data_IF_721750336397
#
_entry.id   IF_721750336397
#
_cell.length_a   1.000
_cell.length_b   1.000
_cell.length_c   1.000
_cell.angle_alpha   90.00
_cell.angle_beta   90.00
_cell.angle_gamma   90.00
#
_symmetry.space_group_name_H-M   'P 1'
#
loop_
_entity.id
_entity.type
_entity.pdbx_description
1 polymer ?
#
# COMPACT_ATOMS: atom_id res chain seq x y z
N UNK A 1 14.30 54.01 -3.79
CA UNK A 1 13.56 53.21 -2.83
C UNK A 1 13.68 51.74 -3.31
N UNK A 2 14.81 50.93 -2.09
CA UNK A 2 14.68 49.37 -2.50
C UNK A 2 13.53 48.40 -1.32
N UNK A 3 13.23 47.55 -2.58
CA UNK A 3 11.99 46.48 -1.63
C UNK A 3 12.74 45.71 -0.41
N UNK A 4 11.84 45.58 0.29
CA UNK A 4 12.31 44.79 1.86
C UNK A 4 11.97 43.84 1.31
N UNK A 5 13.10 43.14 1.83
CA UNK A 5 13.37 41.45 1.86
C UNK A 5 12.26 40.97 3.08
N UNK A 6 11.60 39.76 2.26
CA UNK A 6 10.32 38.71 3.21
C UNK A 6 11.30 37.96 3.92
N UNK A 7 11.90 38.04 5.28
CA UNK A 7 11.85 37.16 6.06
C UNK A 7 11.97 36.05 6.47
N UNK A 8 12.24 35.07 6.48
CA UNK A 8 12.62 33.46 6.74
C UNK A 8 10.93 32.72 7.41
N UNK A 9 10.45 31.98 6.72
CA UNK A 9 9.40 31.18 7.45
C UNK A 9 9.86 29.80 7.79
N UNK A 10 11.15 29.81 8.86
CA UNK A 10 11.53 28.92 9.53
C UNK A 10 11.61 28.67 10.91
N UNK A 11 10.74 29.20 11.65
CA UNK A 11 10.69 29.47 13.34
C UNK A 11 9.07 28.58 13.82
N UNK A 12 8.48 28.48 13.09
CA UNK A 12 6.90 27.63 13.20
C UNK A 12 7.03 26.57 13.74
N UNK A 13 7.75 25.54 13.12
CA UNK A 13 8.18 23.87 13.32
C UNK A 13 8.55 23.35 14.60
N UNK A 14 9.16 24.05 15.52
CA UNK A 14 9.98 23.55 16.66
C UNK A 14 9.16 23.73 18.10
N UNK A 15 7.69 23.94 18.00
CA UNK A 15 7.09 23.66 19.15
C UNK A 15 5.76 22.77 19.18
N UNK A 16 5.93 22.40 20.09
CA UNK A 16 5.05 20.84 20.30
C UNK A 16 4.70 19.93 19.97
N UNK A 17 5.97 19.17 20.06
CA UNK A 17 5.67 17.55 19.94
C UNK A 17 4.92 17.18 21.38
N UNK A 18 4.08 16.62 21.99
CA UNK A 18 3.93 15.61 23.11
C UNK A 18 5.23 14.71 23.19
N UNK A 19 5.86 14.71 24.30
CA UNK A 19 7.03 13.68 24.29
C UNK A 19 6.23 12.55 24.67
N UNK A 20 6.02 11.37 23.62
CA UNK A 20 5.73 10.38 23.56
C UNK A 20 6.72 9.41 24.31
N UNK A 21 6.34 9.63 25.49
CA UNK A 21 7.15 8.22 26.51
C UNK A 21 7.15 6.82 25.84
N UNK A 22 8.21 6.58 25.07
CA UNK A 22 8.19 5.29 24.20
C UNK A 22 9.23 5.53 23.43
N UNK A 23 10.14 6.52 23.11
CA UNK A 23 11.17 6.22 22.06
C UNK A 23 12.59 5.39 22.07
N UNK A 24 12.24 4.13 21.75
CA UNK A 24 13.26 3.26 21.50
C UNK A 24 14.47 3.87 21.21
N UNK A 25 15.83 3.31 22.11
CA UNK A 25 17.23 4.21 21.71
C UNK A 25 16.66 3.86 19.83
N UNK A 26 18.10 4.56 19.42
CA UNK A 26 18.11 4.41 18.03
C UNK A 26 18.72 2.93 17.53
N UNK A 27 19.33 2.37 18.39
CA UNK A 27 20.28 0.95 18.76
C UNK A 27 19.19 0.06 18.67
N UNK A 28 18.14 0.08 19.07
CA UNK A 28 16.99 -0.97 18.99
C UNK A 28 16.51 -1.55 18.25
N UNK A 29 16.02 -0.76 16.81
CA UNK A 29 15.59 -0.69 15.26
C UNK A 29 15.80 -1.62 14.74
N UNK A 30 15.10 -2.69 14.33
CA UNK A 30 15.10 -3.74 13.97
C UNK A 30 15.72 -3.31 12.47
N UNK A 31 16.80 -4.13 11.61
CA UNK A 31 17.60 -3.81 10.46
C UNK A 31 16.16 -4.85 9.39
N UNK A 32 16.11 -3.91 8.20
CA UNK A 32 15.04 -3.67 7.02
C UNK A 32 16.58 -3.95 5.88
N UNK A 33 15.95 -4.93 4.72
CA UNK A 33 16.56 -4.60 3.65
C UNK A 33 15.50 -4.32 2.71
N UNK A 34 15.83 -3.81 1.35
CA UNK A 34 14.83 -3.42 0.41
C UNK A 34 15.17 -3.78 -1.03
N UNK A 35 14.56 -4.96 -1.23
CA UNK A 35 14.60 -5.16 -2.58
C UNK A 35 13.73 -4.13 -3.51
N UNK A 36 14.78 -4.26 -4.46
CA UNK A 36 14.20 -3.57 -5.61
C UNK A 36 14.14 -1.89 -5.66
N UNK A 37 15.17 -1.79 -4.22
CA UNK A 37 15.50 -0.12 -3.99
C UNK A 37 15.41 1.43 -4.91
N UNK A 38 15.56 0.61 -6.14
CA UNK A 38 15.92 1.45 -7.47
C UNK A 38 14.81 2.30 -8.13
N UNK A 39 13.85 1.18 -8.31
CA UNK A 39 12.54 1.35 -8.69
C UNK A 39 11.38 2.42 -8.19
N UNK A 40 10.46 2.65 -8.07
CA UNK A 40 9.96 3.74 -8.14
C UNK A 40 9.11 3.49 -6.64
N UNK A 41 8.77 2.28 -6.40
CA UNK A 41 8.17 1.84 -5.07
C UNK A 41 9.06 1.70 -4.12
N UNK A 42 10.46 1.47 -4.38
CA UNK A 42 11.43 0.83 -3.78
C UNK A 42 12.11 2.04 -3.21
N UNK A 43 12.08 3.23 -3.84
CA UNK A 43 12.68 4.66 -3.28
C UNK A 43 11.74 5.28 -2.46
N UNK A 44 10.42 5.11 -2.42
CA UNK A 44 9.44 5.18 -1.34
C UNK A 44 9.67 4.67 -0.27
N UNK A 45 10.33 3.11 -0.51
CA UNK A 45 10.15 2.18 0.79
C UNK A 45 11.44 2.97 1.60
N UNK A 46 12.53 2.83 0.95
CA UNK A 46 13.52 3.77 1.41
C UNK A 46 13.51 5.21 2.09
N UNK A 47 12.58 6.29 1.44
CA UNK A 47 12.11 7.68 1.73
C UNK A 47 11.63 7.41 3.11
N UNK A 48 10.40 6.07 3.24
CA UNK A 48 9.82 6.26 4.34
C UNK A 48 10.32 5.07 5.59
N UNK A 49 11.57 4.41 5.15
CA UNK A 49 12.48 3.67 6.76
C UNK A 49 13.47 5.09 6.86
N UNK A 50 13.37 6.20 6.23
CA UNK A 50 14.81 7.34 6.81
C UNK A 50 14.52 7.77 8.28
N UNK A 51 13.48 7.95 8.83
CA UNK A 51 13.00 8.03 10.46
C UNK A 51 11.98 7.30 10.97
N UNK A 52 11.91 6.13 10.39
CA UNK A 52 10.98 4.79 11.00
C UNK A 52 11.34 4.68 12.58
N UNK A 53 10.22 4.87 13.13
CA UNK A 53 10.76 4.56 14.07
C UNK A 53 11.18 3.04 14.90
N UNK A 54 10.58 2.01 14.51
CA UNK A 54 10.81 1.04 14.75
C UNK A 54 12.04 0.04 13.73
N UNK A 55 11.81 0.14 12.46
CA UNK A 55 13.06 -0.02 11.04
C UNK A 55 13.78 1.12 11.08
N UNK A 56 15.34 0.17 10.59
CA UNK A 56 16.34 1.03 10.33
C UNK A 56 16.76 0.50 8.36
N UNK A 57 16.52 1.02 7.49
CA UNK A 57 17.09 0.23 6.59
C UNK A 57 18.55 0.23 6.64
N UNK A 58 18.92 -1.04 6.30
CA UNK A 58 20.85 -1.46 6.53
C UNK A 58 20.87 -2.11 5.43
N UNK A 59 20.30 -2.70 4.43
CA UNK A 59 20.44 -3.50 3.10
C UNK A 59 19.96 -2.87 2.06
N UNK A 60 20.27 -2.94 0.72
CA UNK A 60 19.52 -2.74 -0.75
C UNK A 60 19.78 -3.27 -1.88
N UNK A 61 19.17 -3.77 -2.72
CA UNK A 61 19.50 -4.25 -3.91
C UNK A 61 18.19 -3.32 -5.27
N UNK A 62 19.11 -3.68 -6.00
CA UNK A 62 19.03 -3.17 -7.37
C UNK A 62 18.72 -4.52 -8.25
N UNK A 63 19.11 -4.10 -9.85
CA UNK A 63 19.26 -4.89 -10.70
C UNK A 63 20.77 -5.20 -11.28
N UNK A 64 20.85 -6.08 -11.85
CA UNK A 64 22.03 -6.68 -12.02
C UNK A 64 23.37 -5.82 -12.37
N UNK A 65 23.03 -4.26 -12.84
CA UNK A 65 23.75 -3.52 -13.79
C UNK A 65 24.04 -2.48 -13.11
N UNK A 66 23.20 -2.63 -11.53
CA UNK A 66 23.31 -1.41 -10.34
C UNK A 66 23.91 -2.21 -9.09
N UNK A 67 24.75 -3.52 -9.21
CA UNK A 67 25.29 -4.67 -8.09
C UNK A 67 26.82 -3.57 -7.87
N UNK A 68 27.13 -2.39 -6.48
CA UNK A 68 28.37 -2.15 -6.64
C UNK A 68 28.52 -0.73 -6.37
N UNK A 69 27.36 0.18 -7.09
CA UNK A 69 27.05 1.38 -6.76
C UNK A 69 26.18 1.71 -5.59
N UNK A 70 26.44 2.89 -5.55
CA UNK A 70 25.84 3.42 -4.11
C UNK A 70 23.80 3.60 -4.78
N UNK A 71 23.17 3.62 -3.95
CA UNK A 71 22.06 3.86 -4.12
C UNK A 71 21.71 5.78 -4.42
N UNK A 72 22.96 6.15 -4.48
CA UNK A 72 22.43 7.64 -4.66
C UNK A 72 22.91 8.24 -5.85
N UNK A 73 24.04 6.71 -6.79
CA UNK A 73 24.38 6.87 -7.89
C UNK A 73 23.62 6.73 -8.91
N UNK A 74 22.82 5.56 -8.34
CA UNK A 74 21.29 5.10 -9.20
C UNK A 74 19.90 5.80 -9.13
N UNK A 75 19.41 6.36 -7.94
CA UNK A 75 18.31 7.26 -7.71
C UNK A 75 18.62 9.08 -7.92
N UNK A 76 19.63 9.24 -8.40
CA UNK A 76 19.45 10.64 -8.67
C UNK A 76 19.50 11.39 -7.79
N UNK A 77 18.57 12.47 -8.63
CA UNK A 77 17.61 13.83 -6.92
C UNK A 77 16.85 13.21 -6.46
N UNK A 78 16.31 11.99 -6.34
CA UNK A 78 15.66 11.35 -5.49
C UNK A 78 15.86 10.27 -4.29
N UNK A 79 17.73 10.65 -4.42
CA UNK A 79 18.32 10.68 -3.09
C UNK A 79 18.50 12.34 -2.33
N UNK A 80 18.42 13.19 -2.99
CA UNK A 80 18.45 14.61 -2.21
C UNK A 80 17.78 14.77 -0.47
N UNK A 81 16.67 13.67 -0.59
CA UNK A 81 15.97 13.84 0.61
C UNK A 81 16.23 13.13 1.74
N UNK A 82 17.55 12.16 1.22
CA UNK A 82 17.82 10.95 1.99
C UNK A 82 19.18 11.45 3.03
N UNK A 83 19.85 10.95 3.83
CA UNK A 83 20.89 10.89 4.88
C UNK A 83 21.84 10.60 4.13
N UNK A 84 22.83 11.11 4.05
CA UNK A 84 24.51 10.63 4.07
C UNK A 84 24.57 8.98 4.06
N UNK A 85 24.18 8.43 5.08
CA UNK A 85 24.27 7.28 5.04
C UNK A 85 23.55 6.31 4.03
N UNK A 86 21.86 6.84 4.40
CA UNK A 86 21.13 5.90 3.10
C UNK A 86 21.88 6.09 1.72
N UNK A 87 22.17 7.37 1.50
CA UNK A 87 22.54 7.27 0.15
C UNK A 87 24.04 7.07 -0.21
N UNK A 88 24.78 6.47 0.78
CA UNK A 88 26.46 5.81 0.63
C UNK A 88 26.03 4.57 0.66
N UNK A 89 24.66 3.54 1.25
CA UNK A 89 24.01 2.10 0.84
C UNK A 89 24.70 1.86 -0.75
N UNK A 90 25.71 0.57 -0.68
CA UNK A 90 26.15 -0.18 -1.90
C UNK A 90 24.68 -1.11 -1.91
N UNK A 91 24.51 -1.28 -2.98
CA UNK A 91 23.36 -2.29 -3.53
C UNK A 91 24.04 -3.62 -4.14
N UNK A 92 23.61 -4.23 -3.57
CA UNK A 92 23.88 -5.91 -3.37
C UNK A 92 23.39 -6.28 -4.20
N UNK A 93 23.76 -8.04 -5.09
CA UNK A 93 23.17 -8.38 -5.80
C UNK A 93 21.91 -9.43 -4.76
N UNK A 94 20.42 -9.59 -6.03
CA UNK A 94 19.77 -10.39 -5.36
C UNK A 94 19.58 -11.67 -4.59
N UNK A 95 20.47 -12.67 -4.60
CA UNK A 95 21.02 -13.37 -4.48
C UNK A 95 22.51 -13.41 -3.28
N UNK A 96 21.88 -12.11 -3.23
CA UNK A 96 23.50 -12.32 -2.33
C UNK A 96 23.13 -12.91 -0.32
N UNK A 97 24.18 -12.54 0.11
CA UNK A 97 23.97 -12.88 1.53
C UNK A 97 22.59 -11.88 2.45
N UNK A 98 21.61 -11.51 2.71
CA UNK A 98 20.97 -10.99 3.66
C UNK A 98 20.94 -11.15 5.27
N UNK A 99 21.38 -9.88 6.13
CA UNK A 99 20.91 -10.14 7.18
C UNK A 99 20.11 -9.90 7.64
N UNK A 100 19.12 -8.82 7.04
CA UNK A 100 18.18 -8.51 7.51
C UNK A 100 16.97 -9.23 8.14
N UNK A 101 16.12 -9.30 8.84
CA UNK A 101 15.55 -10.02 8.98
C UNK A 101 14.11 -10.27 8.40
N UNK A 102 13.73 -8.62 8.31
CA UNK A 102 12.45 -8.41 7.32
C UNK A 102 12.58 -7.90 5.95
N UNK A 103 12.57 -8.41 5.03
CA UNK A 103 12.44 -8.03 3.53
C UNK A 103 11.71 -7.39 2.66
N UNK A 104 10.98 -6.06 2.67
CA UNK A 104 10.45 -5.50 1.79
C UNK A 104 10.31 -4.99 0.07
N UNK A 105 10.18 -6.13 -0.32
CA UNK A 105 9.59 -6.53 -1.80
C UNK A 105 9.56 -5.65 -2.68
N UNK A 106 9.99 -4.84 -3.89
CA UNK A 106 9.29 -3.72 -4.35
C UNK A 106 10.44 -4.34 -6.00
N UNK A 107 10.40 -5.72 -6.08
CA UNK A 107 10.99 -6.33 -7.58
C UNK A 107 9.67 -6.31 -8.46
N UNK A 108 9.90 -6.88 -9.62
CA UNK A 108 9.01 -7.12 -10.61
C UNK A 108 8.24 -8.42 -10.61
N UNK A 109 7.37 -8.84 -10.64
CA UNK A 109 6.62 -10.02 -10.45
C UNK A 109 7.37 -11.29 -11.05
N UNK A 110 8.11 -11.57 -12.26
CA UNK A 110 9.04 -12.20 -12.51
C UNK A 110 10.26 -12.61 -11.88
N UNK A 111 11.08 -11.34 -11.41
CA UNK A 111 12.44 -11.99 -10.69
C UNK A 111 11.34 -12.48 -9.11
N UNK A 112 10.14 -11.74 -8.45
CA UNK A 112 9.80 -12.04 -7.30
C UNK A 112 9.64 -13.32 -6.81
N UNK A 113 8.73 -14.22 -8.35
CA UNK A 113 7.93 -15.60 -8.29
C UNK A 113 9.15 -16.41 -7.48
N UNK A 114 10.71 -16.60 -7.58
CA UNK A 114 11.81 -17.78 -7.36
C UNK A 114 12.24 -17.02 -6.10
N UNK A 115 12.56 -15.44 -6.15
CA UNK A 115 13.78 -15.20 -5.07
C UNK A 115 12.76 -14.62 -3.67
N UNK A 116 11.64 -14.59 -3.77
CA UNK A 116 11.07 -14.41 -2.75
C UNK A 116 10.66 -15.63 -1.52
N UNK A 117 10.27 -16.70 -2.53
CA UNK A 117 10.13 -17.95 -1.66
C UNK A 117 11.60 -18.00 -1.27
N UNK A 118 12.43 -18.38 -1.88
CA UNK A 118 13.86 -18.90 -1.25
C UNK A 118 14.52 -17.73 -0.05
N UNK A 119 14.13 -16.30 0.02
CA UNK A 119 14.47 -15.38 0.89
C UNK A 119 13.47 -16.42 2.31
N UNK A 120 12.30 -16.19 1.66
CA UNK A 120 11.39 -17.09 2.63
C UNK A 120 11.94 -18.43 3.50
N UNK A 121 12.45 -19.06 2.83
CA UNK A 121 13.23 -20.80 3.04
C UNK A 121 14.12 -20.11 3.42
N UNK A 122 14.77 -19.41 3.02
CA UNK A 122 15.96 -18.86 3.98
C UNK A 122 15.83 -18.21 6.15
N UNK A 123 14.58 -17.68 6.17
CA UNK A 123 14.24 -17.59 7.16
C UNK A 123 13.55 -16.48 7.48
N UNK A 124 13.67 -15.46 6.41
CA UNK A 124 13.58 -13.87 6.08
C UNK A 124 11.62 -13.72 6.14
N UNK A 125 11.37 -12.43 6.66
CA UNK A 125 9.80 -12.24 6.32
C UNK A 125 10.23 -11.33 5.61
N UNK A 126 9.21 -11.65 4.08
CA UNK A 126 9.66 -11.13 2.79
C UNK A 126 8.07 -10.66 3.30
N UNK A 127 7.64 -9.04 2.58
CA UNK A 127 6.50 -8.24 2.73
C UNK A 127 6.82 -7.96 1.15
N UNK A 128 5.72 -8.31 0.10
CA UNK A 128 6.21 -8.17 -1.37
C UNK A 128 4.70 -7.85 -1.72
N UNK A 129 5.40 -6.78 -2.91
CA UNK A 129 4.51 -5.73 -3.76
C UNK A 129 4.36 -6.69 -4.84
N UNK A 130 4.73 -7.14 -5.30
CA UNK A 130 4.59 -7.84 -6.63
C UNK A 130 3.36 -9.36 -6.46
N UNK A 131 2.97 -9.26 -7.57
CA UNK A 131 1.91 -9.93 -7.76
C UNK A 131 1.86 -11.52 -7.82
N UNK A 132 3.61 -12.05 -8.24
CA UNK A 132 3.07 -13.09 -8.14
C UNK A 132 2.85 -14.61 -6.81
N UNK A 133 2.82 -13.86 -5.91
CA UNK A 133 2.03 -15.27 -4.78
C UNK A 133 0.71 -14.49 -4.15
N UNK A 134 0.60 -13.67 -4.26
CA UNK A 134 -0.98 -12.79 -3.82
C UNK A 134 -2.28 -13.54 -4.21
N UNK A 135 -2.15 -15.31 -4.86
CA UNK A 135 -2.82 -15.54 -4.87
C UNK A 135 -2.87 -16.89 -4.47
N UNK A 136 -1.51 -17.45 -4.09
CA UNK A 136 -1.02 -18.18 -2.86
C UNK A 136 -1.82 -18.81 -1.82
N UNK A 137 -2.28 -20.17 -1.85
CA UNK A 137 -3.49 -20.83 -0.92
C UNK A 137 -2.60 -19.75 0.43
N UNK A 138 -1.50 -19.86 0.93
CA UNK A 138 -1.36 -19.68 2.07
C UNK A 138 -0.31 -18.59 2.60
N UNK A 139 -0.87 -17.90 1.51
CA UNK A 139 0.19 -16.09 1.67
C UNK A 139 -1.21 -15.88 2.01
N UNK A 140 -0.76 -14.91 2.70
CA UNK A 140 -1.84 -13.86 3.25
C UNK A 140 -1.75 -12.57 1.73
N UNK A 141 -2.84 -12.36 1.62
CA UNK A 141 -3.19 -10.72 0.85
C UNK A 141 -3.77 -9.75 1.97
N UNK A 142 -2.90 -8.88 1.79
CA UNK A 142 -3.12 -8.28 3.74
C UNK A 142 -3.12 -6.62 3.65
N UNK A 143 -4.45 -6.49 4.06
CA UNK A 143 -4.43 -4.87 4.51
C UNK A 143 -5.06 -5.43 6.16
N UNK A 144 -3.93 -4.48 6.37
CA UNK A 144 -4.04 -4.62 8.52
C UNK A 144 -5.36 -4.25 8.99
N UNK A 145 -5.76 -3.20 8.23
CA UNK A 145 -7.22 -2.09 8.93
C UNK A 145 -7.92 -2.81 8.10
N UNK A 146 -7.84 -4.47 7.28
CA UNK A 146 -9.19 -4.67 6.87
C UNK A 146 -8.93 -6.53 7.32
N UNK A 147 -8.15 -7.22 6.97
CA UNK A 147 -7.81 -8.68 7.52
C UNK A 147 -6.76 -8.96 8.28
N UNK A 148 -5.99 -8.19 8.74
CA UNK A 148 -5.40 -8.67 10.27
C UNK A 148 -5.29 -10.10 10.52
N UNK A 149 -6.21 -10.51 10.65
CA UNK A 149 -6.37 -11.79 11.30
C UNK A 149 -5.88 -13.23 9.90
N UNK A 150 -5.69 -12.42 8.80
CA UNK A 150 -5.25 -13.46 7.67
C UNK A 150 -3.45 -13.53 8.02
N UNK A 151 -3.50 -12.95 8.71
CA UNK A 151 -1.97 -13.88 9.08
C UNK A 151 -1.58 -14.67 9.60
N UNK A 152 -2.26 -15.15 10.70
CA UNK A 152 -2.99 -16.56 10.67
C UNK A 152 -2.33 -17.53 10.00
N UNK A 153 -2.49 -17.41 8.42
CA UNK A 153 -1.49 -17.89 7.49
C UNK A 153 -0.45 -18.43 7.53
N UNK A 154 0.29 -17.68 8.05
CA UNK A 154 2.00 -17.54 8.21
C UNK A 154 2.39 -18.71 8.88
N UNK A 155 1.35 -19.48 10.00
CA UNK A 155 1.43 -20.45 10.86
C UNK A 155 1.82 -21.28 10.24
N UNK A 156 0.85 -21.57 8.72
CA UNK A 156 1.04 -22.92 8.12
C UNK A 156 1.75 -23.06 6.69
N UNK A 157 2.88 -22.08 6.64
CA UNK A 157 3.54 -21.91 5.53
C UNK A 157 4.80 -23.02 5.53
N UNK A 158 4.98 -23.46 4.52
CA UNK A 158 6.30 -24.54 5.03
C UNK A 158 7.50 -24.13 5.36
N UNK A 159 7.89 -22.70 4.97
CA UNK A 159 8.95 -21.70 5.07
C UNK A 159 9.45 -21.41 6.63
N UNK A 160 10.86 -21.30 6.99
CA UNK A 160 11.38 -21.21 8.35
C UNK A 160 11.17 -19.37 8.31
N UNK A 161 10.97 -19.16 7.80
CA UNK A 161 10.73 -17.30 8.16
C UNK A 161 9.01 -17.16 6.71
N UNK A 162 8.49 -16.31 6.28
CA UNK A 162 7.35 -15.60 6.06
C UNK A 162 7.16 -15.08 4.89
N UNK A 163 6.20 -15.68 3.96
CA UNK A 163 6.05 -14.51 3.08
C UNK A 163 4.42 -13.68 2.79
N UNK A 164 4.54 -13.01 2.67
CA UNK A 164 3.14 -11.90 3.24
C UNK A 164 3.21 -10.49 2.11
N UNK A 165 2.13 -10.75 1.49
CA UNK A 165 1.87 -9.90 0.15
C UNK A 165 1.07 -8.44 -0.28
N UNK A 166 1.36 -7.63 -0.77
CA UNK A 166 0.54 -6.14 -0.57
C UNK A 166 -0.31 -6.36 -1.67
N UNK A 167 -2.06 -6.10 -1.90
CA UNK A 167 -2.82 -5.83 -3.06
C UNK A 167 -2.21 -5.33 -3.57
N UNK A 168 -2.90 -5.44 -5.13
CA UNK A 168 -2.55 -4.75 -6.41
C UNK A 168 -3.28 -3.22 -5.74
N UNK A 169 -2.33 -2.43 -5.99
CA UNK A 169 -2.23 -0.37 -5.99
C UNK A 169 -3.89 0.02 -6.12
N UNK A 170 -4.51 -0.10 -7.37
CA UNK A 170 -6.22 0.29 -7.32
C UNK A 170 -7.08 -0.82 -6.26
N UNK A 171 -6.92 -2.16 -6.01
CA UNK A 171 -7.50 -2.68 -5.09
C UNK A 171 -7.68 -2.50 -3.66
N UNK A 172 -6.29 -2.13 -3.48
CA UNK A 172 -6.44 -1.62 -1.63
C UNK A 172 -7.85 -0.59 -1.61
N UNK A 173 -7.80 0.22 -2.25
CA UNK A 173 -8.79 1.57 -2.40
C UNK A 173 -9.87 1.22 -2.18
N UNK A 174 -10.15 0.20 -3.25
CA UNK A 174 -11.64 -0.34 -3.46
C UNK A 174 -12.16 -1.20 -2.03
N UNK A 175 -10.97 -1.88 -1.98
CA UNK A 175 -11.43 -3.04 -0.58
C UNK A 175 -11.52 -2.48 0.45
N UNK A 176 -10.64 -1.26 1.13
CA UNK A 176 -10.92 -0.75 2.17
C UNK A 176 -12.39 0.42 2.21
N UNK A 177 -12.71 0.32 0.45
CA UNK A 177 -14.55 1.14 0.87
C UNK A 177 -15.19 0.33 0.95
N UNK A 178 -14.68 -1.26 0.40
CA UNK A 178 -15.68 -1.92 0.54
C UNK A 178 -16.21 -2.75 1.85
N UNK A 179 -14.61 -2.77 3.03
CA UNK A 179 -14.91 -3.32 3.95
C UNK A 179 -15.73 -3.21 5.11
N UNK A 180 -15.66 -1.81 5.38
CA UNK A 180 -17.35 -1.23 6.11
C UNK A 180 -18.82 -1.95 5.74
N UNK A 181 -18.88 -2.03 4.24
CA UNK A 181 -20.28 -2.42 3.58
C UNK A 181 -20.12 -3.50 3.74
N UNK A 182 -19.58 -4.46 3.36
CA UNK A 182 -19.14 -6.16 3.54
C UNK A 182 -19.54 -6.55 5.32
N UNK A 183 -19.09 -5.62 5.98
CA UNK A 183 -19.05 -6.30 7.22
C UNK A 183 -20.70 -5.62 8.21
N UNK A 184 -21.13 -4.89 7.25
CA UNK A 184 -22.55 -4.25 7.98
C UNK A 184 -23.87 -4.36 7.31
N UNK A 185 -23.62 -4.65 5.74
CA UNK A 185 -24.57 -5.30 5.41
C UNK A 185 -24.59 -6.22 4.23
N UNK A 186 -23.48 -6.82 4.30
CA UNK A 186 -23.12 -8.17 3.04
C UNK A 186 -23.00 -6.70 1.47
N UNK A 187 -22.34 -7.28 0.99
CA UNK A 187 -21.83 -7.75 -0.09
C UNK A 187 -22.58 -8.00 -1.68
N UNK A 188 -23.74 -8.30 -2.36
CA UNK A 188 -24.60 -9.03 -3.37
C UNK A 188 -23.57 -8.98 -4.81
N UNK A 189 -23.03 -7.39 -4.88
CA UNK A 189 -22.52 -7.22 -6.39
C UNK A 189 -21.69 -5.77 -6.26
N UNK A 190 -20.43 -5.71 -7.14
CA UNK A 190 -19.62 -4.33 -7.30
C UNK A 190 -19.55 -4.17 -8.78
N UNK A 191 -20.03 -2.78 -8.89
CA UNK A 191 -19.30 -2.72 -10.49
C UNK A 191 -17.97 -1.30 -10.54
N UNK A 192 -17.09 -1.52 -10.54
CA UNK A 192 -16.18 -0.27 -10.46
C UNK A 192 -15.49 -0.41 -12.01
N UNK A 193 -14.78 0.84 -12.17
CA UNK A 193 -14.23 1.64 -13.05
C UNK A 193 -13.20 2.29 -12.54
N UNK A 194 -11.62 1.98 -12.67
CA UNK A 194 -10.85 2.77 -12.25
C UNK A 194 -10.43 3.82 -13.35
N UNK A 195 -10.23 4.95 -12.70
CA UNK A 195 -9.19 5.95 -13.06
C UNK A 195 -7.49 6.08 -12.83
N UNK A 196 -6.71 5.41 -13.50
CA UNK A 196 -5.50 4.62 -12.54
C UNK A 196 -4.34 6.04 -13.49
N UNK A 197 -3.46 6.80 -12.42
CA UNK A 197 -2.18 7.07 -12.39
C UNK A 197 -1.34 6.59 -13.00
N UNK A 198 -0.40 7.72 -13.66
CA UNK A 198 0.74 7.79 -14.79
C UNK A 198 1.78 6.56 -14.09
N UNK A 199 1.98 6.77 -12.41
CA UNK A 199 3.10 5.96 -11.29
C UNK A 199 2.26 4.90 -11.47
N UNK A 200 1.50 4.62 -11.69
CA UNK A 200 1.14 3.23 -11.59
C UNK A 200 1.68 2.09 -12.33
N UNK A 201 2.06 2.80 -13.55
CA UNK A 201 3.22 2.14 -14.23
C UNK A 201 4.67 1.79 -14.04
N UNK A 202 5.26 2.29 -13.29
CA UNK A 202 6.18 2.11 -12.87
C UNK A 202 7.40 2.90 -13.59
N UNK A 203 8.32 3.05 -13.39
CA UNK A 203 9.60 3.76 -14.20
C UNK A 203 10.32 2.67 -15.07
N UNK A 204 10.15 3.50 -16.66
CA UNK A 204 10.24 5.06 -17.00
C UNK A 204 8.84 5.41 -17.06
N UNK A 205 7.53 4.37 -17.04
CA UNK A 205 6.54 5.04 -17.64
C UNK A 205 6.28 4.58 -18.98
N UNK A 206 4.74 5.09 -19.11
CA UNK A 206 4.24 4.86 -20.22
C UNK A 206 4.83 6.36 -21.17
N UNK A 207 5.36 6.65 -22.52
CA UNK A 207 5.57 7.91 -23.13
C UNK A 207 4.31 9.10 -23.00
N UNK A 208 4.91 10.09 -22.40
CA UNK A 208 3.94 11.66 -22.17
C UNK A 208 2.92 11.60 -23.40
N UNK A 209 3.13 11.44 -24.76
CA UNK A 209 2.69 11.63 -25.98
C UNK A 209 1.64 10.76 -26.00
N UNK A 210 1.53 9.40 -24.80
CA UNK A 210 0.29 8.57 -25.26
C UNK A 210 -0.57 9.01 -24.01
N UNK A 211 -0.16 9.76 -23.44
CA UNK A 211 -0.89 10.34 -22.22
C UNK A 211 -1.89 11.50 -22.42
N UNK A 212 -0.56 12.62 -22.75
CA UNK A 212 -1.83 13.76 -22.62
C UNK A 212 -2.46 14.13 -23.76
N UNK A 213 -3.82 14.30 -23.87
CA UNK A 213 -5.03 14.40 -24.33
C UNK A 213 -5.50 13.16 -24.56
N UNK A 214 -5.73 12.24 -23.62
CA UNK A 214 -6.14 10.79 -23.96
C UNK A 214 -6.12 10.01 -22.42
N UNK A 215 -7.16 9.11 -22.66
CA UNK A 215 -7.89 8.28 -21.76
C UNK A 215 -7.72 6.78 -22.63
N UNK A 216 -6.72 5.85 -21.94
CA UNK A 216 -6.33 4.66 -22.65
C UNK A 216 -7.44 3.84 -21.72
N UNK A 217 -8.56 2.75 -22.56
CA UNK A 217 -9.50 2.00 -21.39
C UNK A 217 -8.68 1.03 -21.16
N UNK A 218 -7.37 0.69 -21.40
CA UNK A 218 -7.00 -0.81 -20.92
C UNK A 218 -5.76 -0.65 -19.91
N UNK A 219 -5.61 -1.63 -19.25
CA UNK A 219 -4.38 -1.56 -18.00
C UNK A 219 -4.19 -3.40 -18.12
N UNK A 220 -3.09 -3.75 -18.53
CA UNK A 220 -3.05 -5.79 -18.76
C UNK A 220 -3.20 -6.13 -17.37
N UNK A 221 -4.13 -7.01 -17.02
CA UNK A 221 -4.05 -8.00 -15.93
C UNK A 221 -4.53 -7.13 -15.06
N UNK A 222 -5.30 -5.62 -15.33
CA UNK A 222 -5.34 -4.99 -14.12
C UNK A 222 -6.77 -5.39 -13.49
N UNK A 223 -7.59 -5.76 -14.49
CA UNK A 223 -9.41 -5.90 -14.16
C UNK A 223 -9.56 -6.96 -13.56
N UNK A 224 -8.84 -8.06 -13.85
CA UNK A 224 -8.81 -9.59 -13.43
C UNK A 224 -8.19 -9.50 -11.98
N UNK A 225 -6.84 -8.54 -11.40
CA UNK A 225 -6.54 -8.02 -9.92
C UNK A 225 -8.44 -7.59 -9.47
N UNK A 226 -8.73 -6.39 -10.17
CA UNK A 226 -9.44 -5.91 -9.44
C UNK A 226 -10.95 -6.70 -9.18
N UNK A 227 -11.21 -7.81 -9.66
CA UNK A 227 -11.98 -9.07 -9.72
C UNK A 227 -11.79 -10.42 -8.69
N UNK A 228 -10.60 -10.47 -8.81
CA UNK A 228 -10.18 -11.95 -7.99
C UNK A 228 -9.88 -11.34 -6.64
N UNK A 229 -8.89 -10.17 -6.32
CA UNK A 229 -8.15 -9.24 -4.89
C UNK A 229 -8.86 -9.27 -3.49
N UNK A 230 -10.32 -8.78 -4.06
CA UNK A 230 -11.02 -8.41 -3.36
C UNK A 230 -12.38 -9.58 -2.95
N UNK A 231 -12.26 -10.70 -3.41
CA UNK A 231 -12.72 -11.53 -3.03
C UNK A 231 -12.05 -12.38 -1.59
N UNK A 232 -10.73 -12.27 -2.43
CA UNK A 232 -9.89 -13.24 -1.40
C UNK A 232 -9.78 -12.01 0.04
N UNK A 233 -9.17 -11.23 -0.03
CA UNK A 233 -9.22 -10.21 1.22
C UNK A 233 -10.27 -9.84 1.85
N UNK A 234 -11.29 -10.33 1.53
CA UNK A 234 -12.84 -10.43 2.14
C UNK A 234 -13.21 -11.52 2.45
N UNK A 235 -12.62 -12.63 2.21
CA UNK A 235 -12.86 -14.06 2.31
C UNK A 235 -12.73 -14.50 3.88
N UNK A 236 -12.95 -15.21 4.21
CA UNK A 236 -13.18 -16.56 5.38
C UNK A 236 -11.61 -17.01 5.41
N UNK A 237 -10.67 -17.08 6.84
CA UNK A 237 -9.62 -17.73 6.93
C UNK A 237 -9.90 -19.49 6.88
N UNK A 238 -9.16 -20.18 6.27
CA UNK A 238 -8.98 -21.84 6.88
C UNK A 238 -8.00 -22.22 6.89
N UNK A 239 -8.00 -23.49 7.59
CA UNK A 239 -6.52 -23.88 7.97
C UNK A 239 -6.10 -24.13 6.46
N UNK A 240 -6.71 -24.69 5.39
CA UNK A 240 -5.97 -24.84 3.54
C UNK A 240 -6.02 -23.46 3.59
N UNK A 241 -5.81 -22.17 3.26
CA UNK A 241 -6.02 -21.32 2.68
C UNK A 241 -7.29 -20.27 3.15
N UNK A 242 -7.49 -19.32 1.87
CA UNK A 242 -8.76 -18.32 1.91
C UNK A 242 -9.68 -18.92 1.26
N UNK A 243 -11.01 -19.46 2.04
CA UNK A 243 -12.31 -19.36 1.34
C UNK A 243 -12.87 -18.14 0.85
N UNK A 244 -12.43 -17.40 -0.55
CA UNK A 244 -12.90 -15.85 -0.97
C UNK A 244 -14.51 -15.97 -0.62
N UNK A 245 -14.45 -14.38 -0.74
CA UNK A 245 -16.02 -14.09 -0.80
C UNK A 245 -16.68 -14.26 -2.02
N UNK A 246 -17.92 -14.53 -2.17
CA UNK A 246 -18.80 -15.14 -3.44
C UNK A 246 -19.71 -14.02 -4.47
N UNK A 247 -19.09 -12.55 -3.69
CA UNK A 247 -19.94 -11.67 -4.44
C UNK A 247 -18.91 -11.37 -5.67
N UNK A 248 -20.03 -11.34 -7.33
CA UNK A 248 -19.27 -10.53 -8.80
C UNK A 248 -18.39 -9.40 -8.54
N UNK A 249 -17.50 -9.06 -8.76
CA UNK A 249 -17.26 -8.01 -9.34
C UNK A 249 -16.78 -7.91 -10.79
N UNK A 250 -17.63 -6.54 -11.09
CA UNK A 250 -17.22 -6.59 -12.77
C UNK A 250 -16.52 -4.97 -12.82
N UNK A 251 -15.05 -5.02 -13.10
CA UNK A 251 -13.95 -4.47 -13.25
C UNK A 251 -13.59 -3.58 -14.47
N UNK A 252 -13.31 -2.08 -14.72
CA UNK A 252 -12.87 -1.92 -16.24
C UNK A 252 -11.70 -1.00 -15.56
N UNK A 253 -10.43 -0.72 -16.58
CA UNK A 253 -9.04 -0.30 -15.86
C UNK A 253 -8.80 0.75 -16.90
N UNK A 254 -8.51 1.91 -16.46
CA UNK A 254 -8.32 3.26 -16.98
C UNK A 254 -7.22 3.82 -16.99
N UNK A 255 -5.67 3.96 -18.25
CA UNK A 255 -4.74 4.60 -17.49
C UNK A 255 -5.39 6.65 -17.71
N UNK A 256 -5.00 7.11 -17.16
CA UNK A 256 -5.25 8.93 -16.95
C UNK A 256 -4.29 9.69 -17.40
N UNK A 257 -4.03 10.96 -17.33
CA UNK A 257 -3.16 11.65 -17.45
C UNK A 257 -2.95 12.37 -15.96
N UNK A 258 -2.92 11.33 -14.68
CA UNK A 258 -3.05 11.82 -13.34
C UNK A 258 -1.56 11.67 -13.05
N UNK A 259 -0.98 12.41 -11.99
CA UNK A 259 0.32 11.84 -11.71
C UNK A 259 0.36 10.75 -10.87
N UNK A 260 0.16 11.03 -9.87
CA UNK A 260 0.02 9.91 -8.78
C UNK A 260 -1.77 9.84 -7.83
N UNK A 261 -2.44 8.66 -7.44
CA UNK A 261 -3.76 8.47 -6.98
C UNK A 261 -4.48 7.56 -8.05
N UNK A 262 -4.64 7.32 -7.15
CA UNK A 262 -6.18 6.43 -8.41
C UNK A 262 -7.54 6.56 -7.84
N UNK A 263 -8.07 6.76 -8.71
CA UNK A 263 -9.60 7.35 -8.90
C UNK A 263 -10.16 5.95 -8.83
N UNK A 264 -12.03 5.28 -8.31
CA UNK A 264 -12.69 4.79 -8.60
C UNK A 264 -13.64 4.85 -8.81
N UNK A 265 -14.37 5.38 -9.84
CA UNK A 265 -16.35 5.21 -9.58
C UNK A 265 -16.89 3.78 -8.96
N UNK A 266 -17.16 3.39 -7.94
CA UNK A 266 -17.81 2.35 -7.64
C UNK A 266 -19.08 2.42 -7.39
N UNK A 267 -20.25 1.21 -7.80
CA UNK A 267 -21.64 1.07 -7.87
C UNK A 267 -21.83 -0.54 -6.90
N UNK A 268 -22.08 -0.65 -6.26
CA UNK A 268 -22.57 -1.77 -5.29
C UNK A 268 -23.91 -2.10 -4.48
N UNK A 269 -24.34 -3.42 -5.33
CA UNK A 269 -25.58 -4.43 -4.52
C UNK A 269 -25.32 -4.20 -3.25
N UNK A 270 -26.56 -3.96 -1.87
CA UNK A 270 -25.80 -4.77 -0.32
C UNK A 270 -27.35 -5.42 0.12
N UNK A 271 -26.97 -6.27 0.64
CA UNK A 271 -28.16 -6.93 1.15
C UNK A 271 -29.21 -5.64 2.31
N UNK A 272 -30.18 -6.10 2.16
CA UNK A 272 -31.08 -5.40 2.66
C UNK A 272 -31.62 -3.64 1.92
N UNK A 273 -30.81 -3.50 1.03
CA UNK A 273 -30.74 -1.98 0.24
C UNK A 273 -30.85 -0.60 1.46
N UNK A 274 -29.85 -0.73 2.11
CA UNK A 274 -29.68 0.22 3.35
C UNK A 274 -29.86 1.78 2.55
N UNK A 275 -29.96 2.52 3.08
CA UNK A 275 -30.18 4.15 2.88
C UNK A 275 -28.61 4.96 2.31
N UNK A 276 -28.90 6.10 1.68
CA UNK A 276 -27.51 6.67 1.40
C UNK A 276 -26.75 7.20 3.17
N UNK A 277 -27.92 7.13 3.62
CA UNK A 277 -27.12 7.69 5.52
C UNK A 277 -26.38 6.20 6.10
N UNK A 278 -27.64 5.71 6.39
CA UNK A 278 -26.95 4.58 6.78
C UNK A 278 -24.97 3.88 6.02
N UNK A 279 -25.42 3.96 4.68
CA UNK A 279 -23.92 3.65 3.75
C UNK A 279 -22.73 4.84 4.44
N UNK A 280 -22.95 5.93 4.44
CA UNK A 280 -22.28 7.00 5.39
C UNK A 280 -22.01 6.89 5.66
N UNK A 281 -23.20 6.36 7.11
CA UNK A 281 -22.47 6.18 8.84
C UNK A 281 -21.54 5.09 8.75
N UNK A 282 -21.76 3.96 8.00
CA UNK A 282 -20.91 2.92 8.05
C UNK A 282 -19.27 3.14 7.47
N UNK A 283 -19.30 4.47 6.46
CA UNK A 283 -18.02 4.78 6.35
C UNK A 283 -17.52 5.68 7.01
N UNK A 284 -17.81 6.12 8.12
CA UNK A 284 -17.78 7.00 9.06
C UNK A 284 -17.52 6.64 10.37
N UNK A 285 -17.84 5.83 10.76
CA UNK A 285 -17.78 4.50 11.96
C UNK A 285 -16.38 3.51 11.47
N UNK A 286 -16.28 3.49 10.31
CA UNK A 286 -15.16 2.56 10.10
C UNK A 286 -13.38 2.97 10.84
N UNK A 287 -12.90 2.06 11.21
CA UNK A 287 -11.74 2.25 11.83
C UNK A 287 -10.99 0.65 12.27
N UNK A 288 -11.15 -0.02 11.29
CA UNK A 288 -10.60 -1.00 11.33
C UNK A 288 -10.03 -2.10 12.75
N UNK A 289 -9.85 -3.10 12.60
CA UNK A 289 -8.89 -3.83 13.76
C UNK A 289 -8.15 -3.06 14.77
N UNK A 290 -8.31 -3.01 16.07
CA UNK A 290 -7.43 -2.49 17.16
C UNK A 290 -6.11 -2.72 17.07
N UNK A 291 -5.57 -3.79 16.76
CA UNK A 291 -4.01 -4.18 16.21
C UNK A 291 -3.69 -3.64 15.25
N UNK A 292 -4.31 -2.70 15.04
CA UNK A 292 -3.47 -1.86 13.39
C UNK A 292 -3.60 -0.56 13.73
N UNK A 293 -3.91 0.09 15.12
CA UNK A 293 -4.28 1.36 15.28
C UNK A 293 -2.64 1.60 15.48
N UNK A 294 -1.83 1.53 16.60
CA UNK A 294 -1.28 2.10 17.48
C UNK A 294 0.00 1.98 16.37
N UNK A 295 0.11 1.12 15.19
CA UNK A 295 1.09 1.05 14.34
C UNK A 295 1.78 2.01 13.98
N UNK A 296 3.32 2.16 13.63
CA UNK A 296 3.63 3.93 13.23
C UNK A 296 3.30 4.56 12.17
N UNK A 297 3.08 3.24 10.77
CA UNK A 297 2.13 3.99 9.52
C UNK A 297 0.76 3.88 9.28
N UNK A 298 0.46 3.39 10.36
CA UNK A 298 -1.18 3.61 10.35
C UNK A 298 -1.78 5.11 10.14
N UNK A 299 -2.82 5.58 9.40
CA UNK A 299 -3.60 7.15 9.86
C UNK A 299 -4.36 6.68 10.91
N UNK A 300 -4.65 8.09 11.20
CA UNK A 300 -5.70 8.39 12.04
C UNK A 300 -7.10 8.30 12.05
N UNK A 301 -7.18 8.36 10.26
CA UNK A 301 -8.57 7.73 9.83
C UNK A 301 -8.08 6.77 8.99
N UNK A 302 -8.69 5.70 8.87
CA UNK A 302 -8.47 4.40 7.82
C UNK A 302 -9.27 4.72 6.10
N UNK A 303 -10.47 5.61 6.82
CA UNK A 303 -11.14 5.77 5.51
C UNK A 303 -11.69 7.10 5.87
N UNK A 304 -12.11 8.07 5.03
CA UNK A 304 -12.39 9.61 5.10
C UNK A 304 -13.13 10.02 4.52
N UNK A 305 -14.70 9.93 5.01
CA UNK A 305 -15.87 11.20 3.78
C UNK A 305 -15.63 12.59 3.57
N UNK A 306 -15.41 12.36 2.35
CA UNK A 306 -15.45 14.33 1.93
C UNK A 306 -17.25 14.42 1.46
N UNK A 307 -17.50 15.24 1.84
CA UNK A 307 -18.80 15.95 1.72
C UNK A 307 -19.18 16.68 0.54
N UNK A 308 -18.11 17.71 -0.29
CA UNK A 308 -18.02 18.29 -1.38
C UNK A 308 -18.31 17.79 -2.58
N UNK A 309 -19.58 17.81 -3.36
CA UNK A 309 -19.85 17.49 -4.52
C UNK A 309 -18.93 17.56 -5.44
N UNK A 310 -17.76 17.65 -5.65
CA UNK A 310 -16.62 17.65 -6.42
C UNK A 310 -15.48 16.91 -6.01
N UNK A 311 -15.52 16.29 -4.72
CA UNK A 311 -14.79 15.44 -3.75
C UNK A 311 -14.52 14.14 -3.80
N UNK A 312 -13.67 12.80 -4.03
CA UNK A 312 -12.17 13.78 -3.22
C UNK A 312 -11.97 13.54 -5.37
N UNK A 313 -11.03 14.38 -5.28
CA UNK A 313 -9.87 14.73 -6.25
C UNK A 313 -8.10 14.41 -6.41
N UNK A 314 -7.18 13.12 -6.95
CA UNK A 314 -6.28 13.00 -6.66
C UNK A 314 -5.77 13.70 -6.66
N UNK A 315 -5.53 15.06 -6.77
CA UNK A 315 -4.73 16.94 -6.61
C UNK A 315 -4.69 16.85 -5.43
N UNK A 316 -5.84 17.31 -4.95
CA UNK A 316 -6.43 17.47 -4.01
C UNK A 316 -6.27 16.42 -2.21
N UNK A 317 -6.87 15.23 -2.56
CA UNK A 317 -6.90 14.17 -1.31
C UNK A 317 -6.26 13.32 -1.40
N UNK A 318 -5.19 12.89 -2.61
CA UNK A 318 -4.47 11.40 -2.40
C UNK A 318 -3.27 11.34 -1.13
N UNK A 319 -3.00 12.64 -0.83
CA UNK A 319 -1.97 12.66 0.32
C UNK A 319 -2.45 12.83 2.08
N UNK A 320 -3.83 12.56 1.98
CA UNK A 320 -4.30 12.88 3.45
C UNK A 320 -4.62 11.54 4.04
N UNK A 321 -3.75 11.80 5.49
CA UNK A 321 -3.19 10.75 6.59
C UNK A 321 -1.71 10.28 5.87
N UNK A 322 -0.96 11.36 5.57
CA UNK A 322 0.52 11.43 4.45
C UNK A 322 -0.02 10.17 3.52
N UNK A 323 -0.98 10.00 2.72
CA UNK A 323 -1.05 8.85 1.86
C UNK A 323 -1.77 7.71 1.66
N UNK A 324 -2.06 7.24 3.48
CA UNK A 324 -2.68 6.21 3.64
C UNK A 324 -4.01 6.08 3.96
N UNK A 325 -4.22 7.62 4.07
CA UNK A 325 -6.14 7.00 4.21
C UNK A 325 -6.87 7.27 2.64
N UNK A 326 -7.53 6.41 2.83
CA UNK A 326 -8.63 5.90 1.84
C UNK A 326 -9.69 7.51 1.97
N UNK A 327 -9.84 8.15 0.98
CA UNK A 327 -10.86 9.21 0.52
C UNK A 327 -12.06 8.42 0.41
N UNK A 328 -13.36 8.76 0.57
CA UNK A 328 -14.60 8.40 -0.38
C UNK A 328 -15.35 9.52 -0.35
N UNK A 329 -16.24 9.73 -1.58
CA UNK A 329 -16.95 11.14 -1.62
C UNK A 329 -18.31 10.96 -2.77
N UNK A 330 -19.02 11.83 -2.93
CA UNK A 330 -20.12 11.70 -3.53
C UNK A 330 -21.26 10.42 -3.93
N UNK A 331 -21.42 9.74 -2.35
CA UNK A 331 -21.94 8.75 -1.65
C UNK A 331 -23.89 9.32 -1.84
N UNK A 332 -23.79 8.30 -2.83
CA UNK A 332 -25.56 8.63 -3.53
C UNK A 332 -25.79 7.05 -4.03
N UNK A 333 -27.96 7.29 -4.05
CA UNK A 333 -28.30 5.90 -3.95
C UNK A 333 -27.71 5.75 -6.45
N UNK A 334 -27.84 4.67 -6.24
CA UNK A 334 -27.70 3.88 -7.68
C UNK A 334 -29.16 3.70 -8.11
N UNK A 335 -29.13 3.68 -9.36
CA UNK A 335 -30.73 3.50 -10.05
C UNK A 335 -30.74 1.92 -10.41
N UNK A 336 -29.19 1.51 -10.51
CA UNK A 336 -29.13 0.54 -11.76
C UNK A 336 -28.38 -0.76 -10.34
N UNK A 337 -27.90 -0.42 -9.40
CA UNK A 337 -27.65 -1.08 -8.27
C UNK A 337 -28.27 -0.38 -6.94
N UNK A 338 -27.60 -0.50 -5.75
CA UNK A 338 -28.74 0.04 -4.40
C UNK A 338 -27.76 1.55 -4.18
N UNK A 339 -26.13 1.04 -4.20
CA UNK A 339 -25.44 2.83 -3.86
C UNK A 339 -24.57 2.95 -4.71
N UNK A 340 -23.69 4.27 -4.80
CA UNK A 340 -22.82 4.32 -6.04
C UNK A 340 -21.66 5.48 -5.38
N UNK A 341 -20.69 5.53 -5.18
CA UNK A 341 -19.47 6.15 -4.79
C UNK A 341 -18.45 6.84 -5.43
N UNK A 342 -17.73 7.71 -5.35
CA UNK A 342 -15.99 7.73 -5.37
C UNK A 342 -15.42 7.19 -4.73
N UNK A 343 -14.21 6.74 -4.72
CA UNK A 343 -12.79 6.02 -4.07
C UNK A 343 -11.27 6.70 -4.56
N UNK A 344 -10.92 7.12 -3.45
CA UNK A 344 -9.26 7.91 -3.75
C UNK A 344 -8.62 7.11 -3.03
N UNK A 345 -6.93 6.74 -3.01
CA UNK A 345 -5.89 6.20 -2.83
C UNK A 345 -4.82 6.38 -3.29
N UNK A 346 -3.97 6.63 -2.56
CA UNK A 346 -2.45 7.21 -3.35
C UNK A 346 -1.42 5.62 -3.50
N UNK A 347 -1.48 5.61 -4.84
CA UNK A 347 -1.16 3.96 -5.04
C UNK A 347 0.50 3.92 -5.18
N UNK A 348 0.87 4.89 -4.87
CA UNK A 348 2.89 4.03 -4.29
C UNK A 348 2.78 4.51 -3.12
N UNK A 349 1.45 4.47 -1.96
CA UNK A 349 1.74 4.97 -0.82
C UNK A 349 0.99 3.98 0.14
N UNK A 350 -0.49 4.38 0.03
CA UNK A 350 -1.35 3.28 0.47
C UNK A 350 -1.41 1.90 -0.44
N UNK A 351 -1.27 2.28 -1.85
CA UNK A 351 -1.24 0.86 -2.76
C UNK A 351 0.09 0.16 -2.87
N UNK A 352 1.29 0.43 -2.24
CA UNK A 352 2.44 0.16 -2.17
C UNK A 352 3.16 0.21 -1.04
N UNK A 353 4.20 1.49 -1.21
CA UNK A 353 5.30 1.27 0.01
C UNK A 353 4.54 1.54 1.14
N UNK A 354 3.53 2.54 1.80
CA UNK A 354 3.41 2.43 2.82
C UNK A 354 3.06 1.32 3.44
N UNK A 355 1.93 0.66 2.45
CA UNK A 355 1.09 -0.60 3.11
C UNK A 355 2.00 -1.75 3.47
N UNK A 356 3.57 -1.73 2.33
CA UNK A 356 4.12 -2.95 2.57
C UNK A 356 4.89 -2.56 3.97
N UNK A 357 5.43 -1.60 4.24
CA UNK A 357 5.91 -1.38 5.71
C UNK A 357 4.86 -1.61 6.96
N UNK A 358 3.40 -1.05 6.51
CA UNK A 358 1.90 -1.39 7.74
C UNK A 358 2.00 -2.72 7.59
N UNK A 359 2.30 -3.74 6.94
CA UNK A 359 2.31 -5.07 7.01
C UNK A 359 3.48 -5.29 7.61
N UNK A 360 5.26 -5.04 7.26
CA UNK A 360 6.14 -5.46 8.14
C UNK A 360 5.66 -5.09 9.64
N UNK A 361 4.86 -3.46 10.21
CA UNK A 361 5.06 -3.41 11.09
C UNK A 361 3.90 -3.98 12.25
N UNK A 362 2.90 -5.24 11.31
CA UNK A 362 1.98 -5.66 11.90
C UNK A 362 3.00 -6.94 11.74
N UNK A 363 3.17 -8.07 11.41
CA UNK A 363 4.17 -8.46 11.47
C UNK A 363 4.89 -9.08 12.84
N UNK A 364 5.47 -7.44 12.91
CA UNK A 364 5.90 -7.18 13.72
C UNK A 364 6.15 -7.68 14.97
N UNK A 365 4.97 -6.49 14.95
CA UNK A 365 4.14 -6.28 16.53
C UNK A 365 3.20 -7.91 17.07
N UNK A 366 3.29 -8.65 16.25
CA UNK A 366 2.72 -9.88 16.23
C UNK A 366 3.80 -10.83 16.44
N UNK A 367 4.83 -10.67 16.12
CA UNK A 367 6.12 -11.95 16.45
C UNK A 367 6.41 -12.70 15.75
N UNK A 368 5.87 -12.54 14.21
CA UNK A 368 5.84 -13.21 13.33
C UNK A 368 7.60 -14.00 13.03
N UNK A 369 8.54 -13.09 13.08
CA UNK A 369 9.34 -13.78 13.19
C UNK A 369 9.82 -13.57 14.85
N UNK A 370 9.77 -14.76 15.43
CA UNK A 370 10.60 -15.30 16.65
C UNK A 370 11.78 -15.15 16.24
N UNK A 371 12.19 -14.56 17.29
CA UNK A 371 14.18 -14.65 17.26
C UNK A 371 13.78 -16.14 17.83
N UNK A 372 14.85 -17.05 17.36
CA UNK A 372 15.22 -18.07 17.45
C UNK A 372 15.92 -18.17 18.20
#
# INVERSE_FOLDING_TARGET
MAPRSIGSLSLWHRMQQPEIEGRRKLDDRVDVGVLGATGAVGQRLVQHLEDHPWFRLAEVCGSEASVGKTLAERTGAGADQLSSATQGLELQALDGPWTSSILLSALPSEAAQKSEVQLAEAGHLVVSNASSHRMGELVPLLIPEVNSHHLDLVGHQPWKGALVTNPNCAAVGLVVALAPLHETFGIESVVTTSFQSISGAGLPGPPAASLVDNVIPFIGGEEHKLTCEPQKILGTVTPEGVEPATFPVSASCTRVPVLDGHLLAVSVALTGKPSVEDVTAAFEAYRGPDACRDLPSAPEHVLQVLAADDRPQPRLDRDLGQGMTVSVGRIRRCEVLDSKFFVLSHNLVRGAAGAALLNAELCHAQGVLRSG
#
